data_IF_526201021177
#
_entry.id   IF_526201021177
#
_cell.length_a   1.000
_cell.length_b   1.000
_cell.length_c   1.000
_cell.angle_alpha   90.00
_cell.angle_beta   90.00
_cell.angle_gamma   90.00
#
_symmetry.space_group_name_H-M   'P 1'
#
loop_
_entity.id
_entity.type
_entity.pdbx_description
1 polymer ?
#
# COMPACT_ATOMS: atom_id res chain seq x y z
N UNK A 1 11.20 18.91 -30.78
CA UNK A 1 10.99 17.33 -30.44
C UNK A 1 9.94 17.23 -29.37
N UNK A 2 8.64 17.06 -29.28
CA UNK A 2 8.27 17.23 -28.40
C UNK A 2 7.66 15.63 -27.64
N UNK A 3 7.91 15.60 -26.17
CA UNK A 3 7.67 14.27 -26.00
C UNK A 3 6.12 13.54 -25.77
N UNK A 4 5.84 12.48 -26.31
CA UNK A 4 5.00 11.71 -26.90
C UNK A 4 4.18 11.59 -25.24
N UNK A 5 4.39 12.06 -24.12
CA UNK A 5 3.73 11.59 -22.70
C UNK A 5 2.14 13.25 -23.13
N UNK A 6 2.45 14.10 -23.97
CA UNK A 6 1.76 15.30 -24.06
C UNK A 6 0.68 14.89 -24.68
N UNK A 7 0.74 14.05 -25.75
CA UNK A 7 -0.67 13.51 -26.90
C UNK A 7 -1.90 12.75 -25.73
N UNK A 8 -0.75 11.70 -25.33
CA UNK A 8 -1.51 10.85 -25.33
C UNK A 8 -2.26 11.27 -23.91
N UNK A 9 -2.22 11.88 -22.89
CA UNK A 9 -2.92 12.98 -21.76
C UNK A 9 -4.16 13.94 -22.44
N UNK A 10 -3.41 14.48 -23.31
CA UNK A 10 -4.82 15.30 -23.90
C UNK A 10 -5.86 14.14 -24.51
N UNK A 11 -5.22 13.20 -25.26
CA UNK A 11 -6.20 12.44 -26.24
C UNK A 11 -6.92 11.56 -24.97
N UNK A 12 -6.71 11.18 -24.16
CA UNK A 12 -7.57 10.16 -22.71
C UNK A 12 -8.47 12.01 -22.02
N UNK A 13 -8.20 12.57 -22.24
CA UNK A 13 -8.67 13.95 -21.52
C UNK A 13 -9.81 14.16 -22.51
N UNK A 14 -9.82 14.49 -23.68
CA UNK A 14 -10.78 14.26 -24.71
C UNK A 14 -12.22 13.80 -24.66
N UNK A 15 -10.94 11.68 -24.61
CA UNK A 15 -12.24 10.81 -24.55
C UNK A 15 -13.25 10.58 -23.55
N UNK A 16 -12.71 11.72 -22.46
CA UNK A 16 -13.41 11.23 -20.81
C UNK A 16 -14.48 12.68 -20.72
N UNK A 17 -14.47 13.60 -21.60
CA UNK A 17 -15.19 14.77 -22.02
C UNK A 17 -16.42 14.27 -22.86
N UNK A 18 -15.58 13.68 -23.83
CA UNK A 18 -16.90 12.97 -24.86
C UNK A 18 -17.89 12.11 -23.94
N UNK A 19 -17.57 11.87 -22.99
CA UNK A 19 -17.88 10.56 -22.43
C UNK A 19 -18.79 11.46 -20.79
N UNK A 20 -19.00 12.54 -20.77
CA UNK A 20 -19.73 13.35 -19.67
C UNK A 20 -18.93 13.28 -18.04
N UNK A 21 -18.17 12.70 -17.88
CA UNK A 21 -17.31 12.45 -16.95
C UNK A 21 -15.97 13.81 -16.66
N UNK A 22 -17.14 14.99 -15.69
CA UNK A 22 -16.58 16.47 -16.24
C UNK A 22 -16.56 16.60 -14.11
N UNK A 23 -16.42 16.01 -13.04
CA UNK A 23 -16.63 15.86 -12.00
C UNK A 23 -15.42 15.85 -10.98
N UNK A 24 -14.62 17.06 -10.12
CA UNK A 24 -13.63 16.94 -9.69
C UNK A 24 -13.01 15.73 -8.78
N UNK A 25 -14.12 15.17 -8.00
CA UNK A 25 -14.82 14.08 -7.53
C UNK A 25 -14.13 12.79 -7.86
N UNK A 26 -14.31 12.88 -8.95
CA UNK A 26 -13.76 11.81 -9.96
C UNK A 26 -12.82 11.47 -10.57
N UNK A 27 -11.65 12.40 -10.11
CA UNK A 27 -10.34 12.91 -10.81
C UNK A 27 -9.82 12.05 -9.44
N UNK A 28 -9.62 11.46 -8.31
CA UNK A 28 -8.38 11.26 -7.01
C UNK A 28 -8.67 10.08 -7.19
N UNK A 29 -9.77 8.85 -7.72
CA UNK A 29 -9.86 7.57 -7.16
C UNK A 29 -9.71 6.38 -8.46
N UNK A 30 -9.07 6.95 -9.98
CA UNK A 30 -8.52 6.45 -10.68
C UNK A 30 -7.24 6.57 -11.47
N UNK A 31 -6.24 7.80 -10.54
CA UNK A 31 -4.65 7.59 -11.20
C UNK A 31 -4.28 6.90 -10.05
N UNK A 32 -4.13 5.41 -10.74
CA UNK A 32 -3.15 4.41 -10.27
C UNK A 32 -1.67 4.94 -10.06
N UNK A 33 -1.34 5.18 -8.77
CA UNK A 33 -0.09 6.01 -8.49
C UNK A 33 1.35 4.48 -9.03
N UNK A 34 2.28 5.04 -9.36
CA UNK A 34 3.12 4.21 -9.67
C UNK A 34 3.59 3.67 -8.44
N UNK A 35 4.15 2.36 -8.26
CA UNK A 35 5.08 2.09 -7.06
C UNK A 35 5.94 3.10 -6.42
N UNK A 36 6.68 3.81 -7.47
CA UNK A 36 7.82 4.78 -7.22
C UNK A 36 7.33 6.10 -6.49
N UNK A 37 5.69 6.96 -7.02
CA UNK A 37 5.04 7.59 -6.35
C UNK A 37 4.84 7.26 -5.06
N UNK A 38 4.23 5.74 -4.79
CA UNK A 38 3.70 5.32 -3.72
C UNK A 38 4.89 5.18 -2.24
N UNK A 39 5.95 5.21 -2.45
CA UNK A 39 6.94 4.40 -2.00
C UNK A 39 7.27 5.90 -1.50
N UNK A 40 7.84 7.26 -2.52
CA UNK A 40 7.82 8.71 -1.86
C UNK A 40 7.00 8.81 -1.31
N UNK A 41 5.16 8.63 -1.01
CA UNK A 41 4.25 8.97 0.03
C UNK A 41 4.73 8.22 0.83
N UNK A 42 5.22 7.27 1.05
CA UNK A 42 5.27 6.01 2.26
C UNK A 42 6.20 6.44 2.96
N UNK A 43 7.12 7.02 2.18
CA UNK A 43 8.40 7.59 2.76
C UNK A 43 8.47 8.67 3.58
N UNK A 44 7.85 9.97 3.07
CA UNK A 44 6.75 10.93 3.20
C UNK A 44 6.42 10.83 4.77
N UNK A 45 5.28 9.39 5.00
CA UNK A 45 4.80 9.32 6.08
C UNK A 45 5.85 9.14 7.61
N UNK A 46 6.54 7.72 7.07
CA UNK A 46 7.80 7.46 7.75
C UNK A 46 8.28 8.34 8.02
N UNK A 47 9.06 9.23 8.06
CA UNK A 47 9.60 10.49 8.46
C UNK A 47 8.90 10.92 9.63
N UNK A 48 7.54 11.27 8.84
CA UNK A 48 6.60 12.24 9.54
C UNK A 48 6.25 11.37 11.50
N UNK A 49 6.32 10.15 11.10
CA UNK A 49 5.87 8.65 12.81
C UNK A 49 7.38 9.12 13.09
N UNK A 50 8.60 9.90 12.71
CA UNK A 50 9.87 9.48 13.33
C UNK A 50 10.75 8.21 12.78
N UNK A 51 10.48 7.51 12.14
CA UNK A 51 11.09 6.54 11.15
C UNK A 51 11.80 7.10 9.70
N UNK A 52 12.22 7.45 9.78
CA UNK A 52 12.37 8.28 8.28
C UNK A 52 13.39 6.78 7.16
N UNK A 53 13.29 7.20 5.96
CA UNK A 53 14.45 6.30 5.51
C UNK A 53 15.84 7.03 5.52
N UNK A 54 16.73 6.27 5.57
CA UNK A 54 18.24 6.61 5.64
C UNK A 54 18.89 6.38 4.45
N UNK A 55 20.10 7.01 4.59
CA UNK A 55 20.77 6.80 3.07
C UNK A 55 21.14 5.13 2.73
N UNK A 56 20.76 4.55 1.84
CA UNK A 56 21.03 2.97 1.44
C UNK A 56 19.48 2.44 1.54
N UNK A 57 18.60 3.33 2.09
CA UNK A 57 17.24 2.43 2.61
C UNK A 57 16.40 2.71 1.40
N UNK A 58 15.47 2.09 1.20
CA UNK A 58 13.75 2.54 0.81
C UNK A 58 12.78 2.33 1.46
N UNK A 59 11.75 2.98 1.05
CA UNK A 59 10.46 3.19 1.75
C UNK A 59 9.76 1.57 1.25
N UNK A 60 9.74 0.31 1.76
CA UNK A 60 9.57 -0.52 1.10
C UNK A 60 7.93 -0.86 1.89
N UNK A 61 6.90 -1.45 0.99
CA UNK A 61 5.93 -1.72 1.73
C UNK A 61 5.43 -3.02 2.46
N UNK A 62 4.73 -3.62 3.45
CA UNK A 62 4.64 -4.56 3.73
C UNK A 62 3.67 -5.38 3.32
N UNK A 63 2.77 -4.43 2.48
CA UNK A 63 1.62 -4.71 1.82
C UNK A 63 1.48 -4.21 0.56
N UNK A 64 1.74 -4.64 -0.64
CA UNK A 64 2.53 -3.82 -1.64
C UNK A 64 1.22 -3.16 -2.39
N UNK A 65 1.27 -2.25 -2.89
CA UNK A 65 0.47 -1.10 -3.61
C UNK A 65 -0.28 -1.70 -5.12
N UNK A 66 0.28 -2.59 -5.92
CA UNK A 66 -0.28 -2.13 -7.61
C UNK A 66 0.19 -3.99 -8.01
N UNK A 67 0.08 -4.92 -7.56
CA UNK A 67 0.55 -6.07 -8.03
C UNK A 67 -0.59 -7.51 -7.29
N UNK A 68 -1.45 -8.26 -8.75
CA UNK A 68 -2.37 -8.94 -8.23
C UNK A 68 -2.28 -10.54 -8.82
N UNK A 69 -1.32 -10.67 -9.35
CA UNK A 69 -1.05 -11.57 -10.29
C UNK A 69 0.08 -12.63 -9.70
N UNK A 70 -0.09 -14.20 -9.76
CA UNK A 70 0.92 -15.24 -9.51
C UNK A 70 1.10 -14.67 -7.55
N UNK A 71 2.36 -14.58 -7.62
CA UNK A 71 2.68 -14.45 -5.98
C UNK A 71 2.12 -13.71 -5.24
N UNK A 72 1.53 -12.45 -5.95
CA UNK A 72 0.86 -11.19 -5.60
C UNK A 72 -0.68 -11.35 -5.15
N UNK A 73 -1.67 -13.07 -5.16
CA UNK A 73 -2.86 -12.56 -4.98
C UNK A 73 -3.30 -12.49 -3.33
N UNK A 74 -2.46 -12.78 -2.11
CA UNK A 74 -2.57 -12.68 -1.10
C UNK A 74 -2.34 -10.88 -0.34
N UNK A 75 -1.31 -10.47 -1.51
CA UNK A 75 -1.38 -8.82 -1.26
C UNK A 75 -2.75 -8.19 -1.88
N UNK A 76 -3.21 -8.56 -2.75
CA UNK A 76 -4.97 -7.97 -3.04
C UNK A 76 -5.63 -8.47 -2.01
N UNK A 77 -6.24 -9.48 -1.09
CA UNK A 77 -6.84 -10.07 -0.56
C UNK A 77 -6.54 -9.05 0.99
N UNK A 78 -4.70 -9.02 1.07
CA UNK A 78 -4.57 -7.99 2.09
C UNK A 78 -4.73 -6.73 1.71
N UNK A 79 -5.03 -5.98 1.26
CA UNK A 79 -5.56 -4.85 0.61
C UNK A 79 -7.00 -4.03 0.44
N UNK A 80 -7.68 -5.72 0.82
CA UNK A 80 -9.27 -5.63 0.94
C UNK A 80 -9.37 -5.43 2.20
N UNK A 81 -8.86 -6.03 3.13
CA UNK A 81 -8.65 -5.87 4.49
C UNK A 81 -8.18 -4.53 4.99
N UNK A 82 -7.20 -3.73 4.40
CA UNK A 82 -6.59 -2.81 4.62
C UNK A 82 -8.02 -1.21 4.34
N UNK A 83 -8.27 -1.62 3.04
CA UNK A 83 -9.29 -0.78 2.55
C UNK A 83 -10.53 -0.74 3.28
N UNK A 84 -11.14 -2.38 3.61
CA UNK A 84 -11.90 -2.21 4.65
C UNK A 84 -12.31 -1.93 5.90
N UNK A 85 -11.19 -1.61 6.31
CA UNK A 85 -11.05 -0.63 7.90
C UNK A 85 -10.19 0.54 7.53
N UNK A 86 -9.70 1.21 6.52
CA UNK A 86 -9.68 2.47 5.81
C UNK A 86 -8.08 2.76 6.43
N UNK A 87 -7.45 1.58 6.45
CA UNK A 87 -5.75 1.65 6.93
C UNK A 87 -5.12 2.08 5.24
N UNK A 88 -4.54 3.05 4.81
CA UNK A 88 -4.20 3.92 3.62
C UNK A 88 -3.13 2.76 3.44
N UNK A 89 -3.19 2.34 2.01
CA UNK A 89 -1.95 1.76 1.35
C UNK A 89 -0.41 2.22 1.63
N UNK A 90 -0.62 3.29 1.77
CA UNK A 90 0.97 4.35 2.14
C UNK A 90 1.07 5.04 3.69
N UNK A 91 -0.01 4.23 4.68
CA UNK A 91 -0.04 4.33 5.64
C UNK A 91 1.47 4.13 6.70
N UNK A 92 1.95 5.16 7.46
CA UNK A 92 3.38 4.65 7.64
C UNK A 92 3.70 3.50 8.34
N UNK A 93 2.65 2.86 8.68
CA UNK A 93 2.49 1.57 9.74
C UNK A 93 2.62 0.27 8.52
N UNK A 94 2.32 0.66 7.26
CA UNK A 94 2.47 -0.17 6.65
C UNK A 94 3.82 -0.27 5.49
N UNK A 95 4.98 0.54 6.02
CA UNK A 95 6.22 1.00 5.52
C UNK A 95 6.72 0.30 6.60
N UNK A 96 8.25 0.22 6.45
CA UNK A 96 9.64 0.04 6.66
C UNK A 96 10.24 0.63 5.69
N UNK A 97 11.56 1.25 7.08
CA UNK A 97 12.99 1.72 5.84
C UNK A 97 13.50 0.72 5.87
N UNK A 98 14.23 -0.36 4.67
CA UNK A 98 14.38 -1.03 4.56
C UNK A 98 15.66 -0.72 3.41
N UNK A 99 16.78 -1.60 4.23
CA UNK A 99 18.65 -1.51 3.67
C UNK A 99 18.65 -2.22 2.09
N UNK A 100 19.60 -1.40 0.97
CA UNK A 100 19.50 -1.58 -0.02
C UNK A 100 21.35 -2.27 -0.62
N UNK A 101 21.42 -2.90 -1.17
CA UNK A 101 20.71 -4.08 -2.21
C UNK A 101 20.96 -5.47 -1.85
N UNK A 102 20.69 -6.27 -1.32
CA UNK A 102 20.19 -7.89 -1.13
C UNK A 102 19.83 -8.44 0.23
N UNK A 103 18.59 -9.11 -0.05
CA UNK A 103 17.29 -9.37 -0.59
C UNK A 103 16.05 -8.60 -0.38
N UNK A 104 15.95 -7.18 -0.97
CA UNK A 104 14.84 -6.91 -0.70
C UNK A 104 13.43 -7.96 -1.18
N UNK A 105 13.71 -9.40 -1.63
CA UNK A 105 13.47 -10.41 -1.89
C UNK A 105 12.14 -10.33 -0.93
N UNK A 106 12.53 -10.76 0.60
CA UNK A 106 11.29 -11.12 1.91
C UNK A 106 10.43 -10.35 1.32
N UNK A 107 9.83 -9.20 0.65
CA UNK A 107 8.45 -8.80 0.78
C UNK A 107 7.95 -9.07 -0.37
N UNK A 108 8.72 -9.11 -1.80
CA UNK A 108 8.09 -9.72 -2.87
C UNK A 108 8.06 -11.23 -2.59
N UNK A 109 8.29 -12.44 -1.94
CA UNK A 109 7.78 -13.95 -1.35
C UNK A 109 6.64 -13.77 -1.32
N UNK A 110 6.17 -15.25 -1.89
CA UNK A 110 4.58 -15.08 -1.88
C UNK A 110 4.79 -16.08 -0.58
N UNK A 111 5.02 -16.30 -0.04
CA UNK A 111 5.21 -17.08 2.17
C UNK A 111 4.91 -15.81 2.23
N UNK A 112 5.79 -14.32 2.71
CA UNK A 112 5.78 -12.86 2.91
C UNK A 112 4.13 -12.67 2.90
N UNK A 113 3.52 -12.33 1.70
CA UNK A 113 2.61 -12.24 1.15
C UNK A 113 1.11 -13.08 2.29
N UNK A 114 1.50 -14.54 1.77
CA UNK A 114 0.53 -15.20 2.82
C UNK A 114 0.70 -15.64 4.11
N UNK A 115 1.85 -15.32 4.95
CA UNK A 115 2.24 -14.62 6.24
C UNK A 115 1.21 -13.17 6.63
N UNK A 116 1.36 -12.41 6.31
CA UNK A 116 0.81 -11.27 5.77
C UNK A 116 -0.43 -10.99 6.24
N UNK A 117 -1.32 -11.89 5.20
CA UNK A 117 -2.71 -12.08 5.07
C UNK A 117 -3.34 -12.74 6.14
N UNK A 118 -2.71 -14.06 6.36
CA UNK A 118 -3.34 -14.92 7.40
C UNK A 118 -3.41 -13.72 9.15
N UNK A 119 -2.32 -13.42 9.50
CA UNK A 119 -2.13 -12.41 10.65
C UNK A 119 -3.27 -11.53 10.51
N UNK A 120 -3.57 -10.99 9.23
CA UNK A 120 -4.37 -9.50 8.66
C UNK A 120 -5.89 -10.83 9.09
N UNK A 121 -6.30 -11.63 8.60
CA UNK A 121 -7.17 -11.71 9.02
C UNK A 121 -7.93 -12.09 10.38
N UNK A 122 -6.71 -13.48 10.94
CA UNK A 122 -6.66 -13.52 12.18
C UNK A 122 -7.06 -12.54 13.14
N UNK A 123 -6.50 -11.57 13.31
CA UNK A 123 -6.78 -10.12 13.90
C UNK A 123 -8.53 -9.55 13.93
N UNK A 124 -8.89 -9.55 12.22
CA UNK A 124 -10.09 -9.33 11.80
C UNK A 124 -11.42 -10.55 12.86
N UNK A 125 -10.83 -11.63 11.96
CA UNK A 125 -11.75 -12.58 13.13
C UNK A 125 -11.96 -12.57 14.32
N UNK A 126 -10.92 -12.64 15.02
CA UNK A 126 -10.75 -12.56 16.48
C UNK A 126 -11.82 -11.00 17.07
N UNK A 127 -11.48 -10.08 16.49
CA UNK A 127 -11.76 -8.68 16.66
C UNK A 127 -13.09 -8.77 16.72
N UNK A 128 -13.42 -8.93 15.74
CA UNK A 128 -14.64 -9.37 15.28
C UNK A 128 -15.73 -10.59 16.24
N UNK A 129 -15.75 -11.72 16.05
CA UNK A 129 -16.13 -12.25 17.36
C UNK A 129 -15.92 -11.78 18.78
N UNK A 130 -15.48 -10.76 18.79
CA UNK A 130 -15.31 -10.03 20.11
C UNK A 130 -16.00 -8.97 19.95
N UNK A 131 -17.15 -8.62 19.02
CA UNK A 131 -17.86 -7.30 19.12
C UNK A 131 -17.60 -6.22 19.01
N UNK A 132 -15.56 -5.98 18.36
CA UNK A 132 -15.18 -4.74 18.41
C UNK A 132 -15.90 -3.98 17.18
N UNK A 133 -15.53 -2.90 17.11
CA UNK A 133 -15.84 -1.67 15.98
C UNK A 133 -14.70 -1.62 15.23
N UNK A 134 -15.31 -1.14 14.23
CA UNK A 134 -14.31 -0.62 12.79
C UNK A 134 -12.78 0.25 13.56
N UNK A 135 -13.15 1.18 14.46
CA UNK A 135 -12.14 1.66 14.73
C UNK A 135 -10.92 0.81 15.72
N UNK A 136 -11.17 0.20 16.00
CA UNK A 136 -10.86 -0.60 17.31
C UNK A 136 -10.02 -1.48 16.18
N UNK A 137 -10.62 -2.22 15.29
CA UNK A 137 -9.79 -3.09 14.24
C UNK A 137 -8.68 -2.51 13.15
N UNK A 138 -9.37 -0.80 12.70
CA UNK A 138 -8.23 -0.49 12.30
C UNK A 138 -6.81 -0.41 12.93
N UNK A 139 -7.15 0.24 14.31
CA UNK A 139 -5.89 0.54 14.97
C UNK A 139 -5.42 -0.72 15.30
N UNK A 140 -5.78 -2.36 15.67
CA UNK A 140 -4.96 -3.46 15.51
C UNK A 140 -4.27 -3.76 14.41
N UNK A 141 -4.88 -3.64 13.39
CA UNK A 141 -4.59 -3.97 11.93
C UNK A 141 -3.04 -3.04 12.35
N UNK A 142 -3.04 -1.87 12.19
CA UNK A 142 -2.09 -0.93 12.32
C UNK A 142 -0.87 -1.32 13.47
N UNK A 143 -1.35 -1.57 14.61
CA UNK A 143 -0.36 -2.65 15.17
C UNK A 143 -0.01 -3.73 14.74
N UNK A 144 -0.32 -4.75 14.07
CA UNK A 144 0.12 -6.23 13.79
C UNK A 144 0.92 -5.80 12.20
N UNK A 145 0.58 -4.81 11.28
CA UNK A 145 1.44 -4.15 10.50
C UNK A 145 2.63 -3.91 11.16
N UNK A 146 2.70 -3.06 12.01
CA UNK A 146 4.12 -2.84 12.55
C UNK A 146 5.24 -3.59 13.10
N UNK A 147 4.17 -4.68 13.62
CA UNK A 147 4.97 -6.07 14.40
C UNK A 147 5.40 -6.31 13.48
N UNK A 148 4.90 -6.84 12.20
CA UNK A 148 5.72 -7.61 11.00
C UNK A 148 6.78 -6.95 10.31
N UNK A 149 6.49 -5.54 10.30
CA UNK A 149 7.79 -5.20 9.75
C UNK A 149 9.13 -4.85 10.70
N UNK A 150 8.75 -4.66 11.93
CA UNK A 150 9.60 -4.79 12.97
C UNK A 150 10.64 -6.17 12.89
N UNK A 151 9.78 -7.33 12.12
CA UNK A 151 10.01 -8.75 12.21
C UNK A 151 11.07 -8.84 11.20
N UNK A 152 10.60 -8.05 9.61
CA UNK A 152 10.78 -8.14 8.63
C UNK A 152 12.12 -7.56 9.06
N UNK A 153 12.75 -6.68 9.65
CA UNK A 153 14.05 -5.85 9.61
C UNK A 153 15.24 -6.54 10.53
N UNK A 154 14.77 -7.32 11.44
CA UNK A 154 15.67 -8.77 11.83
C UNK A 154 16.43 -9.64 11.41
#
# INVERSE_FOLDING_TARGET
MGSGRGKYLREKFNKRRAEGKTGVSDVADEVTRTTGQNSAELSRNLSREGRPVGNGEVAAHIVASTEEKRQWAKVADSRKILDKYGVNINDAANGIPLAHPRPHNITHRAGFHEMVNTRLTSVVNNMTSLNYGRKAIRSALRKEIRKIGRETLK
#
